data_IF_796892939302
#
_entry.id   IF_796892939302
#
_cell.length_a   1.000
_cell.length_b   1.000
_cell.length_c   1.000
_cell.angle_alpha   90.00
_cell.angle_beta   90.00
_cell.angle_gamma   90.00
#
_symmetry.space_group_name_H-M   'P 1'
#
loop_
_entity.id
_entity.type
_entity.pdbx_description
1 polymer ?
#
# COMPACT_ATOMS: atom_id res chain seq x y z
N UNK A 1 25.70 -86.31 -23.12
CA UNK A 1 26.08 -84.82 -22.52
C UNK A 1 25.45 -83.31 -23.29
N UNK A 2 25.33 -83.48 -24.48
CA UNK A 2 25.02 -82.74 -25.81
C UNK A 2 23.98 -82.31 -26.03
N UNK A 3 23.24 -83.67 -25.99
CA UNK A 3 21.71 -83.98 -26.63
C UNK A 3 20.76 -84.05 -25.44
N UNK A 4 21.24 -83.52 -24.66
CA UNK A 4 20.96 -83.41 -22.90
C UNK A 4 20.45 -82.49 -21.99
N UNK A 5 21.61 -81.71 -22.41
CA UNK A 5 22.25 -79.73 -21.90
C UNK A 5 21.79 -78.88 -22.69
N UNK A 6 20.89 -78.45 -22.66
CA UNK A 6 20.08 -76.73 -22.97
C UNK A 6 21.31 -75.81 -22.55
N UNK A 7 22.13 -75.08 -22.95
CA UNK A 7 23.23 -74.26 -22.52
C UNK A 7 22.71 -72.43 -23.05
N UNK A 8 22.44 -71.65 -21.82
CA UNK A 8 22.91 -71.78 -20.82
C UNK A 8 21.83 -72.99 -19.65
N UNK A 9 22.52 -73.80 -18.92
CA UNK A 9 21.90 -74.21 -17.76
C UNK A 9 21.28 -73.21 -16.48
N UNK A 10 20.57 -73.46 -16.01
CA UNK A 10 19.84 -72.44 -15.14
C UNK A 10 20.70 -72.73 -13.75
N UNK A 11 21.17 -73.70 -13.49
CA UNK A 11 22.09 -73.85 -12.31
C UNK A 11 23.39 -74.72 -12.63
N UNK A 12 24.59 -74.80 -11.64
CA UNK A 12 25.49 -75.55 -11.75
C UNK A 12 25.09 -76.92 -11.59
N UNK A 13 24.19 -76.79 -10.91
CA UNK A 13 23.42 -78.42 -10.45
C UNK A 13 23.25 -79.24 -11.39
N UNK A 14 21.88 -78.37 -12.33
CA UNK A 14 21.60 -79.04 -13.88
C UNK A 14 22.99 -79.80 -14.61
N UNK A 15 24.13 -78.90 -14.83
CA UNK A 15 25.18 -80.04 -15.20
C UNK A 15 25.38 -80.46 -14.96
N UNK A 16 25.92 -80.45 -13.91
CA UNK A 16 26.33 -82.11 -12.60
C UNK A 16 25.26 -83.04 -12.93
N UNK A 17 24.00 -82.77 -12.67
CA UNK A 17 22.67 -84.11 -12.93
C UNK A 17 23.39 -84.60 -14.07
N UNK A 18 23.44 -84.19 -15.18
CA UNK A 18 23.02 -84.69 -16.66
C UNK A 18 24.57 -85.48 -16.92
N UNK A 19 25.54 -84.29 -16.22
CA UNK A 19 26.85 -84.70 -16.20
C UNK A 19 26.97 -86.47 -15.52
N UNK A 20 26.57 -87.01 -14.25
CA UNK A 20 26.49 -87.90 -13.32
C UNK A 20 25.71 -89.07 -14.44
N UNK A 21 24.83 -88.84 -14.54
CA UNK A 21 23.60 -90.00 -15.78
C UNK A 21 24.41 -89.95 -16.84
N UNK A 22 25.22 -89.39 -17.82
CA UNK A 22 26.38 -89.26 -19.20
C UNK A 22 27.53 -90.20 -18.36
N UNK A 23 28.02 -90.16 -16.94
CA UNK A 23 29.25 -90.66 -17.10
C UNK A 23 28.73 -92.01 -16.31
N UNK A 24 27.84 -92.27 -15.59
CA UNK A 24 27.26 -93.65 -15.65
C UNK A 24 27.31 -94.54 -17.10
N UNK A 25 26.63 -94.06 -17.94
CA UNK A 25 26.39 -94.64 -18.65
C UNK A 25 27.44 -94.43 -19.63
N UNK A 26 28.79 -93.89 -19.71
CA UNK A 26 29.94 -93.64 -20.37
C UNK A 26 30.60 -95.58 -19.73
N UNK A 27 30.93 -95.04 -18.15
CA UNK A 27 31.27 -96.28 -17.53
C UNK A 27 30.31 -97.77 -18.08
N UNK A 28 29.41 -97.94 -17.82
CA UNK A 28 28.76 -98.73 -18.33
C UNK A 28 29.27 -99.48 -19.66
N UNK A 29 29.19 -99.16 -20.53
CA UNK A 29 29.74 -98.95 -21.73
C UNK A 29 30.98 -99.70 -21.88
N UNK A 30 31.86 -99.28 -21.43
CA UNK A 30 33.14 -98.87 -21.33
C UNK A 30 33.49 -100.47 -20.53
N UNK A 31 32.52 -101.02 -19.12
CA UNK A 31 32.55 -102.23 -19.05
C UNK A 31 32.28 -103.55 -19.87
N UNK A 32 30.85 -103.01 -20.55
CA UNK A 32 30.65 -104.15 -21.16
C UNK A 32 31.46 -104.37 -22.30
N UNK A 33 32.22 -103.70 -23.26
CA UNK A 33 33.19 -103.97 -24.15
C UNK A 33 34.79 -104.03 -23.43
N UNK A 34 35.13 -103.77 -22.22
CA UNK A 34 36.79 -103.50 -22.01
C UNK A 34 36.85 -105.24 -21.25
N UNK A 35 38.09 -105.69 -22.02
CA UNK A 35 38.69 -106.73 -21.09
C UNK A 35 39.71 -106.81 -20.52
N UNK A 36 40.46 -107.51 -19.98
CA UNK A 36 42.06 -107.74 -19.38
C UNK A 36 42.81 -106.45 -18.81
N UNK A 37 41.84 -105.30 -18.45
CA UNK A 37 42.21 -103.99 -17.33
C UNK A 37 42.58 -104.89 -16.26
N UNK A 38 43.33 -105.36 -15.77
CA UNK A 38 43.34 -106.07 -14.23
C UNK A 38 44.42 -104.95 -13.65
N UNK A 39 44.99 -104.10 -14.36
CA UNK A 39 46.00 -102.50 -13.74
C UNK A 39 45.15 -101.26 -13.94
N UNK A 40 44.01 -101.55 -14.35
CA UNK A 40 42.77 -100.31 -14.39
C UNK A 40 43.46 -99.37 -14.97
N UNK A 41 44.37 -99.15 -16.02
CA UNK A 41 44.89 -98.17 -16.68
C UNK A 41 43.89 -97.91 -17.78
N UNK A 42 43.50 -98.25 -18.26
CA UNK A 42 41.88 -97.95 -19.09
C UNK A 42 41.23 -97.36 -18.76
N UNK A 43 40.37 -97.87 -17.37
CA UNK A 43 39.47 -97.30 -16.74
C UNK A 43 39.84 -95.87 -16.15
N UNK A 44 41.08 -95.98 -15.68
CA UNK A 44 41.73 -94.49 -15.27
C UNK A 44 41.91 -93.62 -16.29
N UNK A 45 42.24 -93.86 -17.42
CA UNK A 45 42.83 -92.74 -18.73
C UNK A 45 41.16 -92.77 -19.10
N UNK A 46 39.52 -93.13 -19.18
CA UNK A 46 38.50 -92.99 -19.21
C UNK A 46 38.25 -91.87 -18.15
N UNK A 47 38.02 -92.01 -16.94
CA UNK A 47 37.83 -91.05 -15.99
C UNK A 47 38.60 -89.87 -16.49
N UNK A 48 39.85 -89.67 -16.54
CA UNK A 48 40.35 -88.51 -16.55
C UNK A 48 39.65 -88.07 -17.98
N UNK A 49 39.49 -88.39 -19.36
CA UNK A 49 38.84 -87.92 -20.27
C UNK A 49 37.51 -87.58 -20.35
N UNK A 50 36.33 -87.85 -19.22
CA UNK A 50 34.94 -87.93 -18.55
C UNK A 50 35.16 -86.72 -17.99
N UNK A 51 36.21 -86.13 -16.74
CA UNK A 51 36.61 -85.18 -16.25
C UNK A 51 36.79 -83.79 -16.93
N UNK A 52 38.04 -84.51 -17.96
CA UNK A 52 37.99 -83.32 -19.13
C UNK A 52 37.00 -82.89 -19.95
N UNK A 53 35.96 -83.60 -20.25
CA UNK A 53 34.78 -83.32 -21.10
C UNK A 53 33.71 -82.63 -20.14
N UNK A 54 33.70 -82.55 -18.66
CA UNK A 54 32.80 -82.41 -17.81
C UNK A 54 33.16 -80.44 -17.72
N UNK A 55 34.97 -80.21 -17.58
CA UNK A 55 35.22 -79.36 -17.69
C UNK A 55 35.23 -78.62 -19.04
N UNK A 56 35.13 -78.72 -20.03
CA UNK A 56 34.64 -78.45 -21.40
C UNK A 56 33.24 -77.69 -21.49
N UNK A 57 32.24 -78.91 -20.90
CA UNK A 57 31.03 -78.34 -20.82
C UNK A 57 30.70 -77.59 -19.59
N UNK A 58 31.61 -77.18 -18.76
CA UNK A 58 31.16 -75.97 -17.47
C UNK A 58 31.68 -74.98 -18.07
N UNK A 59 32.72 -74.71 -18.85
CA UNK A 59 33.28 -73.30 -19.70
C UNK A 59 32.39 -73.14 -20.44
N UNK A 60 31.74 -74.07 -21.23
CA UNK A 60 30.98 -73.75 -22.21
C UNK A 60 29.37 -73.38 -21.59
N UNK A 61 29.04 -73.89 -20.26
CA UNK A 61 28.00 -73.22 -20.03
C UNK A 61 28.34 -71.56 -19.69
N UNK A 62 29.14 -71.39 -18.82
CA UNK A 62 29.78 -70.44 -17.83
C UNK A 62 30.30 -69.34 -19.38
N UNK A 63 30.17 -69.72 -20.49
CA UNK A 63 30.39 -68.37 -21.97
C UNK A 63 29.33 -68.38 -22.24
N UNK A 64 28.02 -69.23 -22.37
CA UNK A 64 26.76 -69.61 -23.10
C UNK A 64 25.80 -68.31 -21.95
N UNK A 65 26.32 -68.76 -20.73
CA UNK A 65 25.68 -67.44 -19.40
C UNK A 65 26.29 -66.20 -19.83
N UNK A 66 27.48 -65.86 -19.44
CA UNK A 66 28.08 -64.69 -19.94
C UNK A 66 27.25 -64.00 -20.88
N UNK A 67 27.31 -64.69 -22.13
CA UNK A 67 27.25 -64.40 -23.29
C UNK A 67 25.47 -63.89 -23.25
N UNK A 68 24.45 -64.61 -22.50
CA UNK A 68 22.96 -64.54 -22.14
C UNK A 68 23.13 -63.35 -21.80
N UNK A 69 23.50 -63.32 -20.72
CA UNK A 69 23.03 -62.35 -19.38
C UNK A 69 23.84 -60.86 -20.23
N UNK A 70 24.90 -60.62 -20.94
CA UNK A 70 25.16 -59.69 -21.71
C UNK A 70 23.89 -59.10 -22.46
N UNK A 71 23.83 -60.26 -23.37
CA UNK A 71 22.26 -59.90 -24.50
C UNK A 71 21.00 -59.28 -23.47
N UNK A 72 20.90 -59.87 -22.50
CA UNK A 72 19.70 -58.93 -21.81
C UNK A 72 19.98 -57.61 -20.93
N UNK A 73 21.15 -57.62 -20.63
CA UNK A 73 21.42 -56.14 -19.90
C UNK A 73 21.59 -55.10 -21.13
N UNK A 74 22.24 -55.43 -22.46
CA UNK A 74 22.36 -54.24 -23.44
C UNK A 74 20.49 -53.74 -23.67
N UNK A 75 19.56 -55.02 -24.21
CA UNK A 75 18.42 -55.07 -24.33
C UNK A 75 17.99 -54.19 -22.88
N UNK A 76 17.62 -54.42 -21.91
CA UNK A 76 17.63 -53.63 -20.80
C UNK A 76 18.03 -52.30 -20.28
N UNK A 77 19.19 -52.14 -21.27
CA UNK A 77 20.14 -50.83 -20.86
C UNK A 77 19.86 -50.09 -22.04
N UNK A 78 18.96 -49.99 -23.17
CA UNK A 78 18.87 -49.17 -24.34
C UNK A 78 17.89 -48.03 -24.18
N UNK A 79 16.82 -47.89 -23.32
CA UNK A 79 16.58 -46.72 -22.96
C UNK A 79 17.65 -46.00 -22.09
N UNK A 80 17.75 -46.36 -21.21
CA UNK A 80 18.80 -45.97 -20.01
C UNK A 80 19.81 -45.15 -20.81
N UNK A 81 20.44 -45.74 -21.51
CA UNK A 81 21.91 -45.32 -22.54
C UNK A 81 21.25 -44.39 -23.78
N UNK A 82 20.09 -44.23 -24.49
CA UNK A 82 19.53 -43.09 -24.58
C UNK A 82 19.08 -41.73 -23.81
N UNK A 83 18.66 -41.94 -22.95
CA UNK A 83 18.94 -41.01 -21.95
C UNK A 83 19.50 -40.24 -21.30
N UNK A 84 20.79 -41.28 -21.09
CA UNK A 84 22.22 -40.59 -20.88
C UNK A 84 22.62 -39.80 -21.86
N UNK A 85 22.71 -40.31 -23.02
CA UNK A 85 23.09 -39.67 -24.19
C UNK A 85 22.32 -37.95 -24.59
N UNK A 86 21.06 -38.47 -24.22
CA UNK A 86 20.19 -37.52 -24.69
C UNK A 86 19.94 -36.19 -23.45
N UNK A 87 21.13 -36.59 -22.40
CA UNK A 87 21.25 -35.50 -21.47
C UNK A 87 19.63 -35.37 -20.42
N UNK A 88 18.94 -36.35 -20.67
CA UNK A 88 17.64 -36.29 -19.89
C UNK A 88 17.93 -36.45 -18.49
N UNK A 89 18.78 -36.32 -17.70
CA UNK A 89 19.58 -36.52 -16.59
C UNK A 89 20.20 -35.07 -16.24
N UNK A 90 20.31 -34.72 -17.30
CA UNK A 90 21.30 -33.16 -17.17
C UNK A 90 20.20 -31.64 -16.28
N UNK A 91 19.43 -32.38 -15.43
CA UNK A 91 18.36 -31.09 -15.00
C UNK A 91 18.59 -30.85 -13.65
N UNK A 92 18.55 -30.33 -12.70
CA UNK A 92 17.96 -30.16 -11.02
C UNK A 92 16.99 -31.59 -10.45
N UNK A 93 17.97 -32.22 -10.11
CA UNK A 93 17.27 -33.38 -9.16
C UNK A 93 17.82 -34.28 -10.07
N UNK A 94 18.40 -34.79 -11.28
CA UNK A 94 18.65 -35.51 -12.22
C UNK A 94 19.63 -36.92 -11.78
N UNK A 95 20.27 -36.80 -10.88
CA UNK A 95 20.73 -37.57 -10.13
C UNK A 95 19.63 -38.67 -9.66
N UNK A 96 18.69 -37.99 -8.76
CA UNK A 96 17.59 -39.20 -8.31
C UNK A 96 16.46 -40.35 -9.89
N UNK A 97 16.58 -39.04 -10.82
CA UNK A 97 15.74 -39.63 -11.73
C UNK A 97 16.96 -40.87 -12.32
N UNK A 98 18.13 -40.47 -12.40
CA UNK A 98 19.37 -41.89 -13.06
C UNK A 98 19.14 -42.84 -11.99
N UNK A 99 19.13 -42.60 -10.69
CA UNK A 99 19.30 -43.84 -9.69
C UNK A 99 17.81 -44.39 -9.56
N UNK A 100 16.45 -44.38 -10.06
CA UNK A 100 15.48 -44.51 -9.96
C UNK A 100 15.54 -45.92 -11.17
N UNK A 101 15.69 -44.64 -12.74
CA UNK A 101 15.86 -45.88 -13.70
C UNK A 101 16.72 -46.84 -13.60
N UNK A 102 17.94 -46.29 -13.50
CA UNK A 102 19.28 -48.04 -12.71
C UNK A 102 18.32 -48.98 -11.84
N UNK A 103 17.98 -48.98 -10.74
CA UNK A 103 16.99 -49.36 -10.07
C UNK A 103 16.29 -50.05 -11.17
N UNK A 104 15.31 -49.79 -11.43
CA UNK A 104 14.32 -50.42 -12.12
C UNK A 104 15.26 -51.38 -13.51
N UNK A 105 15.92 -50.93 -14.30
CA UNK A 105 17.10 -52.00 -14.73
C UNK A 105 17.30 -53.14 -13.82
N UNK A 106 18.09 -53.22 -13.35
CA UNK A 106 17.99 -54.15 -12.29
C UNK A 106 17.23 -55.09 -11.90
N UNK A 107 15.95 -54.72 -11.23
CA UNK A 107 14.99 -54.84 -11.00
C UNK A 107 14.18 -55.64 -12.31
N UNK A 108 14.07 -55.38 -13.63
CA UNK A 108 14.04 -56.03 -15.00
C UNK A 108 15.01 -57.39 -15.22
N UNK A 109 16.30 -57.12 -14.92
CA UNK A 109 17.03 -58.17 -14.67
C UNK A 109 17.06 -59.39 -14.36
N UNK A 110 16.79 -59.36 -13.05
CA UNK A 110 16.51 -60.04 -11.73
C UNK A 110 15.10 -61.09 -12.46
N UNK A 111 14.33 -60.41 -12.47
CA UNK A 111 13.00 -61.36 -13.49
C UNK A 111 13.37 -61.87 -14.72
N UNK A 112 14.63 -62.11 -15.57
CA UNK A 112 14.76 -62.62 -16.50
C UNK A 112 15.10 -64.08 -16.17
N UNK A 113 14.47 -64.92 -17.03
CA UNK A 113 14.75 -65.98 -16.74
C UNK A 113 16.05 -67.25 -17.16
N UNK A 114 16.52 -68.23 -16.71
CA UNK A 114 17.52 -68.74 -17.43
C UNK A 114 18.85 -68.03 -17.54
N UNK A 115 19.03 -67.35 -16.67
CA UNK A 115 20.38 -66.17 -16.87
C UNK A 115 21.78 -67.47 -16.67
N UNK A 116 21.59 -67.90 -16.06
CA UNK A 116 22.52 -69.37 -15.79
C UNK A 116 24.20 -68.47 -14.63
N UNK A 117 24.66 -69.62 -14.61
CA UNK A 117 25.87 -69.38 -13.33
C UNK A 117 26.55 -68.08 -13.18
N UNK A 118 26.35 -67.00 -14.35
CA UNK A 118 27.25 -66.00 -14.94
C UNK A 118 26.70 -64.65 -14.51
N UNK A 119 25.42 -65.05 -13.96
CA UNK A 119 24.03 -63.60 -13.92
C UNK A 119 24.82 -62.66 -12.54
N UNK A 120 25.05 -63.17 -11.64
CA UNK A 120 25.62 -62.00 -10.74
C UNK A 120 27.05 -61.31 -11.28
N UNK A 121 27.64 -61.88 -11.70
CA UNK A 121 29.29 -61.31 -12.42
C UNK A 121 28.83 -60.56 -13.65
N UNK A 122 28.31 -60.94 -14.11
CA UNK A 122 27.74 -59.67 -15.42
C UNK A 122 27.47 -58.32 -15.25
N UNK A 123 26.35 -58.61 -13.99
CA UNK A 123 25.59 -57.68 -13.59
C UNK A 123 26.52 -56.22 -13.02
N UNK A 124 27.62 -57.09 -11.81
CA UNK A 124 28.52 -56.34 -10.90
C UNK A 124 29.42 -55.79 -12.06
N UNK A 125 29.52 -56.11 -13.28
CA UNK A 125 30.64 -55.44 -14.16
C UNK A 125 29.56 -54.22 -14.71
N UNK A 126 28.45 -54.50 -15.15
CA UNK A 126 27.55 -54.18 -15.87
C UNK A 126 27.38 -52.21 -14.58
N UNK A 127 27.33 -52.91 -13.53
CA UNK A 127 26.99 -52.02 -12.54
C UNK A 127 28.21 -51.01 -12.13
N UNK A 128 29.80 -51.61 -12.03
CA UNK A 128 30.57 -50.87 -11.93
C UNK A 128 30.84 -50.01 -13.31
N UNK A 129 30.63 -50.35 -14.35
CA UNK A 129 31.23 -49.68 -15.92
C UNK A 129 30.02 -48.23 -15.73
N UNK A 130 28.79 -48.13 -14.87
CA UNK A 130 27.68 -46.86 -14.93
C UNK A 130 28.35 -46.11 -13.27
N UNK A 131 29.32 -46.22 -12.88
CA UNK A 131 29.81 -45.78 -11.53
C UNK A 131 30.42 -44.30 -11.89
N UNK A 132 31.39 -43.99 -13.20
CA UNK A 132 31.33 -43.19 -13.70
C UNK A 132 30.73 -42.17 -14.45
N UNK A 133 29.43 -42.84 -14.61
CA UNK A 133 28.57 -42.26 -15.48
C UNK A 133 27.87 -40.90 -14.69
N UNK A 134 27.25 -42.12 -13.26
CA UNK A 134 26.58 -41.47 -12.16
C UNK A 134 27.03 -40.55 -11.66
N UNK A 135 28.18 -40.72 -11.15
CA UNK A 135 29.16 -39.15 -10.52
C UNK A 135 28.99 -38.49 -11.32
N UNK A 136 28.99 -38.30 -12.79
CA UNK A 136 29.35 -37.26 -13.80
C UNK A 136 28.01 -36.99 -13.68
N UNK A 137 26.36 -37.25 -13.66
CA UNK A 137 25.75 -36.88 -13.63
C UNK A 137 25.29 -36.08 -12.09
N UNK A 138 25.97 -36.84 -10.96
CA UNK A 138 25.33 -36.24 -9.74
C UNK A 138 26.40 -34.54 -9.41
N UNK A 139 27.55 -34.44 -10.56
CA UNK A 139 28.52 -33.74 -10.32
C UNK A 139 27.64 -32.23 -11.33
N UNK A 140 26.83 -32.71 -12.26
CA UNK A 140 26.16 -31.94 -13.05
C UNK A 140 25.04 -31.36 -12.26
N UNK A 141 24.49 -32.33 -11.77
CA UNK A 141 22.95 -31.96 -10.71
C UNK A 141 23.14 -30.73 -9.74
N UNK A 142 24.31 -31.55 -8.99
CA UNK A 142 25.09 -30.56 -8.10
C UNK A 142 24.73 -29.03 -8.43
N UNK A 143 26.08 -28.75 -9.89
CA UNK A 143 26.22 -27.10 -9.97
C UNK A 143 25.24 -26.84 -10.78
N UNK A 144 24.15 -27.26 -10.87
CA UNK A 144 22.80 -26.82 -11.73
C UNK A 144 22.36 -26.28 -10.36
N UNK A 145 22.16 -27.32 -9.37
CA UNK A 145 21.06 -26.80 -8.37
C UNK A 145 22.00 -25.74 -7.53
N UNK A 146 23.30 -25.82 -7.19
CA UNK A 146 23.80 -24.37 -6.57
C UNK A 146 23.66 -23.11 -7.80
N UNK A 147 23.27 -23.38 -9.21
CA UNK A 147 23.41 -22.07 -9.77
C UNK A 147 22.12 -21.55 -9.79
N UNK A 148 20.77 -22.46 -9.54
CA UNK A 148 19.29 -22.17 -9.52
C UNK A 148 19.58 -21.34 -8.11
N UNK A 149 20.22 -22.13 -7.18
CA UNK A 149 19.93 -21.20 -5.53
C UNK A 149 20.43 -19.74 -5.84
N UNK A 150 21.68 -19.31 -6.41
CA UNK A 150 22.32 -18.42 -7.01
C UNK A 150 21.51 -17.53 -7.38
N UNK A 151 21.25 -17.67 -9.03
CA UNK A 151 20.25 -16.87 -9.06
C UNK A 151 18.77 -16.40 -8.53
N UNK A 152 18.50 -17.25 -7.90
CA UNK A 152 17.46 -17.14 -6.64
C UNK A 152 17.27 -15.85 -5.48
N UNK A 153 18.90 -16.14 -5.20
CA UNK A 153 19.24 -14.98 -4.24
C UNK A 153 19.99 -13.90 -4.81
N UNK A 154 20.01 -13.86 -6.02
CA UNK A 154 20.61 -12.13 -6.52
C UNK A 154 19.35 -12.09 -7.37
N UNK A 155 18.26 -12.44 -7.32
CA UNK A 155 16.71 -11.82 -7.73
C UNK A 155 16.37 -11.11 -6.35
N UNK A 156 16.46 -11.91 -5.62
CA UNK A 156 16.22 -12.04 -4.07
C UNK A 156 16.36 -10.26 -3.07
N UNK A 157 18.23 -10.65 -3.45
CA UNK A 157 18.73 -9.18 -3.55
C UNK A 157 18.39 -7.70 -4.33
N UNK A 158 18.10 -7.98 -5.88
CA UNK A 158 17.91 -6.76 -6.47
C UNK A 158 16.50 -6.72 -5.89
N UNK A 159 15.44 -7.12 -5.65
CA UNK A 159 13.93 -7.10 -5.12
C UNK A 159 14.02 -6.60 -3.86
N UNK A 160 14.95 -6.63 -2.88
CA UNK A 160 15.31 -5.77 -1.57
C UNK A 160 15.91 -4.85 -1.73
N UNK A 161 16.79 -4.41 -2.62
CA UNK A 161 17.34 -3.48 -3.10
C UNK A 161 16.62 -1.82 -3.94
N UNK A 162 15.62 -2.45 -4.76
CA UNK A 162 14.58 -2.26 -5.63
C UNK A 162 13.25 -1.66 -4.35
N UNK A 163 13.07 -2.20 -3.64
CA UNK A 163 11.83 -1.78 -2.90
C UNK A 163 12.62 -0.98 -1.49
N UNK A 164 13.78 -0.98 -1.53
CA UNK A 164 14.44 -0.15 0.10
C UNK A 164 14.96 1.25 -0.95
N UNK A 165 15.30 1.08 -2.38
CA UNK A 165 15.03 2.15 -3.12
C UNK A 165 13.83 3.46 -2.97
N UNK A 166 12.63 2.50 -3.93
CA UNK A 166 11.53 3.02 -3.53
C UNK A 166 11.00 3.75 -2.14
N UNK A 167 11.05 2.87 -0.74
CA UNK A 167 11.23 3.53 0.17
C UNK A 167 11.88 4.72 0.88
N UNK A 168 12.90 4.62 0.13
CA UNK A 168 13.99 6.17 0.50
C UNK A 168 13.12 6.97 -0.71
N UNK A 169 12.71 6.75 -1.65
CA UNK A 169 12.39 8.12 -3.02
C UNK A 169 10.82 8.60 -1.89
N UNK A 170 10.11 7.31 -1.22
CA UNK A 170 8.69 7.68 -0.68
C UNK A 170 8.93 8.94 0.29
N UNK A 171 10.14 8.56 1.46
CA UNK A 171 10.37 9.23 2.71
C UNK A 171 10.62 10.74 2.23
N UNK A 172 11.72 10.67 1.16
CA UNK A 172 11.99 12.24 0.62
C UNK A 172 10.68 12.76 0.07
N UNK A 173 9.84 12.29 -0.66
CA UNK A 173 8.43 12.87 -0.66
C UNK A 173 8.02 13.53 -0.17
N UNK A 174 7.78 12.86 1.18
CA UNK A 174 7.07 12.88 2.32
C UNK A 174 7.72 14.04 2.75
N UNK A 175 9.02 13.97 3.19
CA UNK A 175 9.81 15.39 3.50
C UNK A 175 9.41 16.30 2.91
N UNK A 176 9.89 16.25 1.73
CA UNK A 176 9.37 17.73 0.58
C UNK A 176 8.25 18.63 0.99
N UNK A 177 6.92 17.12 1.12
CA UNK A 177 5.61 17.54 1.04
C UNK A 177 5.19 18.33 2.24
N UNK A 178 6.14 17.75 3.53
CA UNK A 178 5.77 18.25 4.65
C UNK A 178 6.67 19.77 4.76
N UNK A 179 7.87 19.91 4.34
CA UNK A 179 8.42 21.27 4.12
C UNK A 179 7.59 22.80 3.49
N UNK A 180 6.89 21.93 2.30
CA UNK A 180 6.31 22.97 1.46
C UNK A 180 4.93 23.15 2.23
N UNK A 181 4.16 22.50 3.56
CA UNK A 181 3.11 22.76 3.87
C UNK A 181 3.47 23.41 5.14
N UNK A 182 4.82 23.75 6.00
CA UNK A 182 5.44 24.28 6.32
C UNK A 182 5.60 25.72 6.46
N UNK A 183 6.65 25.81 4.72
CA UNK A 183 6.76 26.93 4.48
C UNK A 183 5.10 27.54 3.73
N UNK A 184 4.48 27.23 3.47
CA UNK A 184 2.83 27.42 3.22
C UNK A 184 2.23 27.98 4.94
N UNK A 185 2.22 27.03 5.86
CA UNK A 185 1.81 27.32 7.10
C UNK A 185 2.76 29.14 7.40
N UNK A 186 3.73 28.53 7.70
CA UNK A 186 4.87 30.14 8.17
C UNK A 186 4.25 31.56 7.07
N UNK A 187 3.79 31.50 6.24
CA UNK A 187 3.59 32.43 4.80
C UNK A 187 2.35 32.93 5.27
N UNK A 188 1.14 32.11 5.58
CA UNK A 188 -0.09 32.25 6.08
C UNK A 188 -0.23 33.07 7.44
N UNK A 189 0.93 32.59 7.99
CA UNK A 189 1.16 33.07 9.61
C UNK A 189 1.91 34.38 9.86
N UNK A 190 2.59 34.80 8.42
CA UNK A 190 3.07 36.16 8.34
C UNK A 190 2.49 37.42 7.54
N UNK A 191 1.06 36.61 6.49
CA UNK A 191 -0.01 37.36 6.09
C UNK A 191 -0.50 37.98 6.76
N UNK A 192 -1.31 36.69 7.60
CA UNK A 192 -2.37 37.07 8.81
C UNK A 192 -2.08 37.94 9.90
N UNK A 193 -0.63 37.86 10.40
CA UNK A 193 -0.35 38.90 11.01
C UNK A 193 0.22 40.62 10.48
N UNK A 194 0.08 40.52 8.95
CA UNK A 194 0.27 41.47 8.84
C UNK A 194 -0.91 42.18 8.83
N UNK A 195 -1.70 42.10 8.26
CA UNK A 195 -3.36 41.85 8.40
C UNK A 195 -3.94 42.65 9.56
N UNK A 196 -3.25 42.19 10.75
CA UNK A 196 -3.51 42.14 12.14
C UNK A 196 -3.06 43.37 12.52
N UNK A 197 -2.33 43.74 12.19
CA UNK A 197 -1.06 45.02 12.37
C UNK A 197 -2.17 46.10 11.17
N UNK A 198 -2.18 45.83 9.92
CA UNK A 198 -3.23 47.18 9.42
C UNK A 198 -4.28 47.17 9.68
N UNK A 199 -5.17 46.20 10.71
CA UNK A 199 -6.13 46.88 11.21
C UNK A 199 -6.12 47.45 12.60
N UNK A 200 -5.01 46.89 13.30
CA UNK A 200 -4.84 47.65 14.52
C UNK A 200 -4.19 49.59 14.31
N UNK A 201 -3.36 49.29 13.04
CA UNK A 201 -3.08 50.47 12.77
C UNK A 201 -4.55 52.03 11.82
N UNK A 202 -5.51 50.76 11.42
CA UNK A 202 -6.75 51.26 11.05
C UNK A 202 -7.64 51.91 12.21
N UNK A 203 -7.55 51.28 12.99
CA UNK A 203 -8.81 51.54 13.89
C UNK A 203 -8.07 52.63 14.78
N UNK A 204 -6.76 52.49 15.11
CA UNK A 204 -6.10 53.56 15.55
C UNK A 204 -6.11 55.20 15.36
N UNK A 205 -6.26 55.25 13.49
CA UNK A 205 -6.41 56.54 13.18
C UNK A 205 -7.67 56.64 12.65
N UNK A 206 -8.94 55.52 13.12
CA UNK A 206 -10.28 55.96 13.22
C UNK A 206 -10.06 56.86 14.56
N UNK A 207 -10.05 56.16 15.89
CA UNK A 207 -9.74 56.64 16.64
C UNK A 207 -8.76 58.35 17.04
N UNK A 208 -8.22 58.57 16.43
CA UNK A 208 -7.42 59.64 16.22
C UNK A 208 -8.23 60.79 15.56
N UNK A 209 -8.93 60.38 14.03
CA UNK A 209 -9.65 60.91 13.65
C UNK A 209 -10.84 61.66 15.20
N UNK A 210 -11.67 60.42 15.11
CA UNK A 210 -12.83 60.53 16.05
C UNK A 210 -12.23 61.55 16.90
N UNK A 211 -11.54 61.47 17.81
CA UNK A 211 -10.88 62.37 18.85
C UNK A 211 -10.62 63.74 18.09
N UNK A 212 -10.45 64.13 17.17
CA UNK A 212 -9.79 65.04 16.85
C UNK A 212 -11.19 66.14 16.35
N UNK A 213 -12.18 65.49 15.38
CA UNK A 213 -13.48 65.78 15.03
C UNK A 213 -14.28 66.16 16.04
N UNK A 214 -14.16 65.49 17.29
CA UNK A 214 -15.07 65.51 18.69
C UNK A 214 -14.00 66.68 19.15
N UNK A 215 -13.00 67.11 19.68
CA UNK A 215 -12.24 68.14 20.32
C UNK A 215 -12.36 69.55 18.75
N UNK A 216 -13.02 69.69 17.93
CA UNK A 216 -13.28 70.89 16.77
C UNK A 216 -14.63 70.89 17.26
N UNK A 217 -15.50 69.95 17.47
CA UNK A 217 -17.08 70.13 17.65
C UNK A 217 -17.17 70.67 18.84
N UNK A 218 -16.11 70.41 20.02
CA UNK A 218 -16.18 71.26 21.39
C UNK A 218 -15.97 72.20 21.49
N UNK A 219 -14.97 72.72 20.72
CA UNK A 219 -14.43 74.23 20.58
C UNK A 219 -15.33 75.10 19.84
N UNK A 220 -16.29 73.86 18.28
CA UNK A 220 -17.41 75.27 18.12
C UNK A 220 -18.52 75.29 18.91
N UNK A 221 -19.26 74.56 20.13
CA UNK A 221 -19.93 74.94 21.17
C UNK A 221 -19.44 75.59 21.88
N UNK A 222 -18.27 75.53 22.48
CA UNK A 222 -17.90 76.55 23.59
C UNK A 222 -17.67 77.79 22.67
N UNK A 223 -17.71 77.91 21.26
CA UNK A 223 -17.33 79.42 20.99
C UNK A 223 -18.73 79.87 20.70
N UNK A 224 -19.36 79.11 20.44
CA UNK A 224 -21.31 79.59 20.29
C UNK A 224 -21.90 79.79 21.80
N UNK A 225 -21.56 79.09 22.58
CA UNK A 225 -21.80 79.46 24.25
C UNK A 225 -21.43 80.80 24.23
N UNK A 226 -20.19 81.21 24.31
CA UNK A 226 -19.45 82.37 24.89
C UNK A 226 -20.11 83.41 23.38
N UNK A 227 -20.15 82.96 22.50
CA UNK A 227 -21.25 84.74 21.56
C UNK A 227 -22.60 84.53 21.92
N UNK A 228 -23.62 83.36 22.92
CA UNK A 228 -24.81 83.57 22.72
C UNK A 228 -24.57 84.21 24.63
N UNK A 229 -23.39 84.26 25.04
CA UNK A 229 -23.52 84.84 26.61
C UNK A 229 -23.42 85.97 26.51
N UNK A 230 -22.10 86.34 25.56
CA UNK A 230 -22.08 87.87 24.78
C UNK A 230 -23.20 88.79 24.41
N UNK A 231 -23.84 88.04 23.60
CA UNK A 231 -25.84 87.95 23.01
C UNK A 231 -26.47 88.51 24.18
N UNK A 232 -26.29 87.45 25.29
CA UNK A 232 -27.00 88.01 26.18
C UNK A 232 -26.62 88.92 27.55
N UNK A 233 -25.80 88.96 27.53
CA UNK A 233 -24.89 90.17 28.35
C UNK A 233 -25.45 91.49 27.54
N UNK A 234 -24.58 91.61 26.67
CA UNK A 234 -25.14 93.08 25.72
C UNK A 234 -26.60 93.28 25.93
N UNK A 235 -27.54 92.07 25.34
CA UNK A 235 -28.96 92.22 25.97
C UNK A 235 -29.63 92.81 27.12
N UNK A 236 -28.82 92.24 28.22
CA UNK A 236 -29.12 92.65 29.47
C UNK A 236 -28.91 94.11 29.98
N UNK A 237 -27.36 94.28 29.67
CA UNK A 237 -26.68 95.66 29.85
C UNK A 237 -27.61 96.85 29.26
N UNK A 238 -28.24 96.53 27.79
CA UNK A 238 -29.52 97.92 27.21
C UNK A 238 -30.42 97.06 27.97
N UNK A 239 -31.26 96.48 28.57
CA UNK A 239 -32.16 96.19 29.44
C UNK A 239 -32.36 97.16 30.62
N UNK A 240 -31.14 96.88 31.38
CA UNK A 240 -30.51 97.22 32.59
C UNK A 240 -30.68 98.75 32.16
N UNK A 241 -30.00 99.38 31.29
CA UNK A 241 -29.59 100.72 30.80
C UNK A 241 -31.23 101.48 30.62
N UNK A 242 -31.92 100.44 29.78
CA UNK A 242 -33.45 100.85 29.86
C UNK A 242 -34.17 100.86 31.38
N UNK A 243 -33.97 100.38 32.33
CA UNK A 243 -34.69 100.09 33.42
C UNK A 243 -33.75 101.52 33.96
N UNK A 244 -33.02 101.80 34.60
CA UNK A 244 -32.08 102.90 35.10
C UNK A 244 -32.27 104.39 34.20
N UNK A 245 -32.67 104.42 33.20
CA UNK A 245 -33.92 105.52 32.52
C UNK A 245 -34.91 105.17 33.19
N UNK A 246 -35.49 104.59 33.29
CA UNK A 246 -37.28 104.64 34.00
C UNK A 246 -36.85 104.93 35.45
N UNK A 247 -35.85 104.22 36.19
CA UNK A 247 -36.15 104.91 37.69
C UNK A 247 -35.00 106.64 37.82
N UNK A 248 -34.27 107.11 36.82
CA UNK A 248 -33.96 108.21 37.14
C UNK A 248 -35.07 109.08 36.69
N UNK A 249 -36.37 108.52 35.84
CA UNK A 249 -37.71 109.24 35.54
C UNK A 249 -38.33 109.26 36.78
N UNK A 250 -38.70 108.31 37.88
CA UNK A 250 -39.21 107.93 38.69
C UNK A 250 -38.39 108.76 40.15
N UNK A 251 -37.27 109.50 40.13
CA UNK A 251 -36.52 110.29 41.04
C UNK A 251 -36.84 111.70 40.73
N UNK A 252 -37.65 112.10 39.22
CA UNK A 252 -37.57 113.62 39.08
C UNK A 252 -38.62 114.23 39.25
N UNK A 253 -39.87 113.57 39.98
CA UNK A 253 -41.17 114.43 40.08
C UNK A 253 -41.81 114.17 41.48
N UNK A 254 -42.16 115.17 42.32
CA UNK A 254 -43.36 114.95 43.23
C UNK A 254 -44.53 115.73 43.39
N UNK A 255 -45.71 114.87 43.79
CA UNK A 255 -47.28 115.14 43.92
C UNK A 255 -48.26 115.11 42.92
N UNK A 256 -48.58 114.03 43.03
CA UNK A 256 -50.01 114.03 42.41
C UNK A 256 -50.62 114.27 41.15
N UNK A 257 -50.88 113.64 39.87
CA UNK A 257 -52.21 113.20 39.63
C UNK A 257 -52.06 111.70 38.71
N UNK A 258 -52.90 111.06 39.02
CA UNK A 258 -52.90 109.28 38.19
C UNK A 258 -53.64 108.99 37.60
N UNK A 259 -53.37 109.37 36.61
CA UNK A 259 -53.97 109.47 34.90
C UNK A 259 -53.59 109.04 33.58
N UNK A 260 -52.44 109.81 33.94
CA UNK A 260 -50.95 109.26 32.43
C UNK A 260 -50.43 108.10 32.49
N UNK A 261 -50.06 107.65 33.46
CA UNK A 261 -49.37 106.46 33.76
C UNK A 261 -49.74 105.27 33.20
N UNK A 262 -51.29 104.94 33.38
CA UNK A 262 -51.82 104.04 32.82
C UNK A 262 -51.49 103.77 31.24
N UNK A 263 -51.99 105.27 31.05
CA UNK A 263 -51.89 105.01 29.32
C UNK A 263 -50.53 105.12 28.57
N UNK A 264 -49.24 105.15 29.62
CA UNK A 264 -47.63 105.20 28.98
C UNK A 264 -47.28 103.64 29.22
N UNK A 265 -47.98 102.80 30.46
CA UNK A 265 -47.62 101.88 30.44
C UNK A 265 -48.46 100.63 29.35
N UNK A 266 -49.52 100.77 29.34
CA UNK A 266 -50.51 100.07 28.46
C UNK A 266 -49.99 100.05 27.36
N UNK A 267 -49.36 101.42 26.80
CA UNK A 267 -48.53 101.73 25.37
C UNK A 267 -47.00 100.65 25.37
N UNK A 268 -46.57 100.39 26.49
CA UNK A 268 -45.28 100.28 26.72
C UNK A 268 -45.51 98.29 26.25
N UNK A 269 -46.80 97.92 26.94
CA UNK A 269 -47.00 96.69 27.52
C UNK A 269 -47.27 95.97 25.54
N UNK A 270 -47.64 96.93 24.84
CA UNK A 270 -48.65 96.66 23.66
C UNK A 270 -47.49 96.30 23.08
N UNK A 271 -46.19 97.26 22.67
CA UNK A 271 -45.23 97.47 22.19
C UNK A 271 -44.13 96.13 22.46
N UNK A 272 -43.71 95.27 23.83
CA UNK A 272 -43.23 94.18 24.28
C UNK A 272 -43.59 93.41 24.26
N UNK A 273 -44.97 93.17 23.75
CA UNK A 273 -45.62 91.70 23.22
C UNK A 273 -45.53 91.83 21.72
N UNK A 274 -46.14 92.86 20.99
CA UNK A 274 -45.61 93.00 19.31
C UNK A 274 -44.27 92.84 19.20
N UNK A 275 -42.75 92.98 20.42
CA UNK A 275 -41.54 92.51 19.86
C UNK A 275 -41.63 90.97 20.41
N UNK A 276 -42.26 90.29 20.99
CA UNK A 276 -41.94 88.95 21.90
C UNK A 276 -42.92 88.24 20.81
N UNK A 277 -44.04 88.40 20.48
CA UNK A 277 -44.78 87.56 20.05
C UNK A 277 -45.67 88.35 18.44
N UNK A 278 -44.83 88.48 17.30
CA UNK A 278 -45.25 88.46 16.19
C UNK A 278 -45.93 87.28 15.66
N UNK A 279 -47.80 87.56 15.88
CA UNK A 279 -48.56 86.09 15.22
C UNK A 279 -48.42 85.89 13.55
N UNK A 280 -47.52 85.16 13.35
CA UNK A 280 -48.13 84.25 12.39
C UNK A 280 -48.00 82.47 12.57
N UNK A 281 -49.11 82.29 13.71
CA UNK A 281 -49.20 80.34 14.38
C UNK A 281 -50.08 80.11 13.18
N UNK A 282 -49.99 79.42 12.54
CA UNK A 282 -50.55 78.19 11.75
C UNK A 282 -49.34 77.34 11.27
N UNK A 283 -49.51 76.01 11.96
CA UNK A 283 -49.95 75.28 11.98
C UNK A 283 -49.30 74.33 13.48
N UNK A 284 -49.98 73.93 14.22
CA UNK A 284 -49.74 72.70 15.20
C UNK A 284 -49.32 71.59 13.92
N UNK A 285 -48.39 70.84 14.69
CA UNK A 285 -48.08 69.81 15.10
C UNK A 285 -48.12 68.07 13.43
N UNK A 286 -47.86 67.99 13.25
CA UNK A 286 -47.15 67.09 12.22
C UNK A 286 -45.91 66.46 12.60
N UNK A 287 -45.11 65.93 13.39
CA UNK A 287 -45.22 64.42 13.73
C UNK A 287 -43.96 64.31 13.00
N UNK A 288 -42.95 64.26 13.32
CA UNK A 288 -41.73 62.87 13.30
C UNK A 288 -41.83 62.06 12.25
N UNK A 289 -41.68 62.56 10.80
CA UNK A 289 -41.78 61.93 9.73
C UNK A 289 -40.61 62.39 8.51
N UNK A 290 -39.27 61.79 9.10
CA UNK A 290 -38.29 61.95 7.68
C UNK A 290 -37.36 61.49 8.22
N UNK A 291 -37.04 60.53 9.60
CA UNK A 291 -36.55 59.12 9.57
C UNK A 291 -36.82 57.83 9.65
N UNK A 292 -37.76 58.00 9.37
CA UNK A 292 -38.13 56.37 9.46
C UNK A 292 -38.37 56.00 8.49
N UNK A 293 -38.69 56.17 6.91
CA UNK A 293 -38.61 55.63 5.74
C UNK A 293 -37.21 55.26 5.32
N UNK A 294 -36.20 54.92 6.18
CA UNK A 294 -35.27 53.81 5.81
C UNK A 294 -34.77 52.98 6.61
N UNK A 295 -35.82 52.51 7.74
CA UNK A 295 -35.41 51.54 8.48
C UNK A 295 -36.07 50.99 9.12
N UNK A 296 -38.06 51.12 8.05
CA UNK A 296 -38.78 50.14 8.14
C UNK A 296 -39.21 49.15 6.39
N UNK A 297 -38.41 49.26 5.83
CA UNK A 297 -37.76 48.39 4.55
C UNK A 297 -37.49 47.15 5.01
N UNK A 298 -36.27 47.13 5.65
CA UNK A 298 -36.03 45.94 6.16
C UNK A 298 -35.79 44.71 6.90
N UNK A 299 -37.40 45.05 7.90
CA UNK A 299 -37.35 43.99 8.70
C UNK A 299 -38.55 43.39 8.70
N UNK A 300 -39.05 43.95 7.24
CA UNK A 300 -40.50 42.73 6.54
C UNK A 300 -39.66 41.63 5.81
N UNK A 301 -38.93 41.49 5.60
CA UNK A 301 -38.09 40.79 4.06
C UNK A 301 -37.62 40.12 4.73
N UNK A 302 -37.29 39.70 5.91
CA UNK A 302 -36.99 38.18 6.36
C UNK A 302 -37.86 36.75 7.57
N UNK A 303 -38.71 38.31 8.16
CA UNK A 303 -39.78 37.17 8.33
C UNK A 303 -40.67 36.80 7.70
N UNK A 304 -40.41 37.31 6.49
CA UNK A 304 -41.28 36.15 5.24
C UNK A 304 -41.13 35.36 4.60
N UNK A 305 -39.67 35.10 4.78
CA UNK A 305 -38.72 34.57 4.18
C UNK A 305 -38.34 33.27 5.29
N UNK A 306 -38.06 33.61 6.51
CA UNK A 306 -37.87 32.34 7.47
C UNK A 306 -39.78 31.86 7.61
N UNK A 307 -40.47 32.29 7.64
CA UNK A 307 -42.06 31.51 7.65
C UNK A 307 -41.89 30.89 6.31
N UNK A 308 -41.61 31.28 4.84
CA UNK A 308 -41.58 30.56 3.85
C UNK A 308 -40.63 28.98 4.11
N UNK A 309 -39.69 29.73 4.46
CA UNK A 309 -38.57 28.60 4.17
C UNK A 309 -38.96 27.28 5.42
N UNK A 310 -39.83 27.51 6.65
CA UNK A 310 -39.99 26.49 7.67
C UNK A 310 -41.79 26.19 7.04
N UNK A 311 -42.71 26.52 6.32
CA UNK A 311 -43.83 26.08 5.75
C UNK A 311 -43.08 25.04 4.84
N UNK A 312 -42.16 25.49 4.18
CA UNK A 312 -41.67 24.56 2.88
C UNK A 312 -40.79 23.30 3.12
N UNK A 313 -40.06 23.57 4.35
CA UNK A 313 -39.59 22.08 4.99
C UNK A 313 -40.84 20.88 5.97
N UNK A 314 -41.49 21.85 6.78
CA UNK A 314 -42.55 21.16 7.21
C UNK A 314 -43.55 20.57 6.49
N UNK A 315 -43.66 21.16 4.86
CA UNK A 315 -44.40 19.90 3.86
C UNK A 315 -43.55 19.27 3.24
N UNK A 316 -42.08 19.26 2.69
CA UNK A 316 -41.25 18.37 2.70
C UNK A 316 -40.88 17.16 3.48
N UNK A 317 -40.98 16.94 4.69
CA UNK A 317 -40.94 16.40 6.03
C UNK A 317 -42.28 15.91 6.28
N UNK A 318 -43.21 16.04 6.00
CA UNK A 318 -44.22 15.56 6.01
C UNK A 318 -44.71 14.56 4.72
N UNK A 319 -44.15 14.97 3.50
CA UNK A 319 -44.19 14.51 2.20
C UNK A 319 -43.18 13.08 2.13
N UNK A 320 -42.40 13.05 3.23
CA UNK A 320 -40.86 12.02 2.98
C UNK A 320 -41.29 11.30 3.49
N UNK A 321 -42.03 11.70 4.67
CA UNK A 321 -42.92 10.37 5.95
C UNK A 321 -43.98 9.41 5.42
N UNK A 322 -44.58 9.99 4.77
CA UNK A 322 -46.04 9.38 4.07
C UNK A 322 -45.73 8.48 3.11
N UNK A 323 -44.65 8.37 2.37
CA UNK A 323 -43.89 7.57 0.59
C UNK A 323 -42.54 6.98 1.13
N UNK A 324 -42.62 6.49 1.83
CA UNK A 324 -41.72 5.44 2.26
C UNK A 324 -42.48 4.62 3.41
#
# INVERSE_FOLDING_TARGET
MAQRLDLPADTYLELLEVHADCECEAIAVFMEHSFKDDTQEFQKMLVEIIKNKKEGFVLQNEEASAKYCQEKLDQLSETLVECISAGMFSVPGGHELYQRAKQRLEWDYCHVLRKGVQADKVLQRFLQAQVAIERSILQTDKALTDRQKAIAEERARKEAAEKAQERLKQELLNQKLQEQEQQLAAQKGSFQENIDQLRKKLERELEYRLREQNMMLERKLKMQEVLLGKVFERRSEKMNAEIDHLRNIIAGTDSDDTHWVVKAFVNFVIRIISAIFPRNTSTLFVRNTMYVFWLRGFFWGAFFHFLFFWVCNLIFYICFYYYS
#
